data_IF_833892335178
#
_entry.id   IF_833892335178
#
_cell.length_a   1.000
_cell.length_b   1.000
_cell.length_c   1.000
_cell.angle_alpha   90.00
_cell.angle_beta   90.00
_cell.angle_gamma   90.00
#
_symmetry.space_group_name_H-M   'P 1'
#
loop_
_entity.id
_entity.type
_entity.pdbx_description
1 polymer ?
#
# COMPACT_ATOMS: atom_id res chain seq x y z
N UNK A 1 2.90 32.88 50.09
CA UNK A 1 2.47 31.95 49.32
C UNK A 1 4.27 31.36 48.71
N UNK A 2 4.89 30.08 49.59
CA UNK A 2 6.41 29.72 49.10
C UNK A 2 5.56 29.03 47.18
N UNK A 3 6.65 30.11 46.72
CA UNK A 3 6.12 29.23 44.64
C UNK A 3 7.20 28.26 44.87
N UNK A 4 6.57 27.27 44.38
CA UNK A 4 7.68 25.74 44.39
C UNK A 4 8.64 25.80 43.02
N UNK A 5 9.86 25.33 43.49
CA UNK A 5 10.98 25.36 42.74
C UNK A 5 10.19 24.37 40.87
N UNK A 6 10.40 25.44 39.70
CA UNK A 6 10.67 25.00 38.30
C UNK A 6 11.65 24.54 37.87
N UNK A 7 11.49 23.20 37.08
CA UNK A 7 12.35 22.56 36.37
C UNK A 7 12.08 22.28 34.71
N UNK A 8 13.37 22.68 34.03
CA UNK A 8 13.41 22.68 32.58
C UNK A 8 12.94 21.14 32.19
N UNK A 9 11.76 20.84 31.11
CA UNK A 9 12.06 19.40 30.46
C UNK A 9 11.87 19.80 28.92
N UNK A 10 12.66 18.53 28.03
CA UNK A 10 12.62 18.66 27.02
C UNK A 10 11.33 17.62 26.50
N UNK A 11 10.98 18.75 25.52
CA UNK A 11 9.42 17.87 24.52
C UNK A 11 9.60 16.54 24.53
N UNK A 12 9.04 15.68 25.03
CA UNK A 12 8.90 14.16 24.30
C UNK A 12 8.50 13.95 22.87
N UNK A 13 7.84 15.14 22.27
CA UNK A 13 7.18 14.24 21.17
C UNK A 13 8.39 14.48 19.81
N UNK A 14 8.12 13.36 18.62
CA UNK A 14 9.39 12.76 17.98
C UNK A 14 10.07 13.90 17.24
N UNK A 15 9.32 15.44 16.96
CA UNK A 15 9.53 16.48 16.08
C UNK A 15 9.59 17.44 16.79
N UNK A 16 9.97 17.61 18.13
CA UNK A 16 9.34 19.09 19.03
C UNK A 16 11.07 18.66 19.70
N UNK A 17 11.90 20.00 19.53
CA UNK A 17 13.27 19.75 20.26
C UNK A 17 13.04 21.14 21.55
N UNK A 18 11.21 21.81 21.47
CA UNK A 18 11.33 22.78 22.80
C UNK A 18 11.72 22.51 24.20
N UNK A 19 12.11 22.82 24.74
CA UNK A 19 12.22 23.22 26.31
C UNK A 19 11.01 24.01 26.94
N UNK A 20 10.68 23.16 27.94
CA UNK A 20 9.25 24.10 28.89
C UNK A 20 9.62 23.98 30.21
N UNK A 21 9.35 25.17 30.86
CA UNK A 21 9.51 24.92 32.43
C UNK A 21 8.34 24.64 33.15
N UNK A 22 8.12 23.72 34.28
CA UNK A 22 7.33 22.89 34.54
C UNK A 22 7.38 22.80 36.53
N UNK A 23 6.13 22.66 37.66
CA UNK A 23 6.41 22.67 38.17
C UNK A 23 7.14 21.16 39.23
N UNK A 24 8.73 21.01 39.69
CA UNK A 24 8.76 19.61 39.99
C UNK A 24 8.53 18.16 39.95
N UNK A 25 7.13 18.20 40.41
CA UNK A 25 6.08 17.26 40.72
C UNK A 25 5.11 16.93 39.68
N UNK A 26 5.19 18.14 38.16
CA UNK A 26 4.12 17.97 36.88
C UNK A 26 4.87 16.71 35.96
N UNK A 27 3.61 15.98 35.99
CA UNK A 27 3.88 14.74 34.95
C UNK A 27 4.18 14.71 33.85
N UNK A 28 3.78 16.20 33.34
CA UNK A 28 3.56 17.09 31.81
C UNK A 28 4.83 16.41 31.09
N UNK A 29 4.60 15.81 29.91
CA UNK A 29 6.12 15.53 28.83
C UNK A 29 5.92 16.27 27.58
N UNK A 30 5.05 16.90 27.42
CA UNK A 30 4.87 17.75 26.40
C UNK A 30 4.66 18.87 26.15
N UNK A 31 5.22 19.81 25.38
CA UNK A 31 5.23 21.36 25.79
C UNK A 31 3.99 21.68 25.35
N UNK A 32 3.13 21.04 24.35
CA UNK A 32 1.73 21.64 24.17
C UNK A 32 0.68 20.14 23.61
N UNK A 33 -0.34 20.41 23.54
CA UNK A 33 -1.05 19.23 23.77
C UNK A 33 -1.17 19.05 21.85
N UNK A 34 -0.60 19.77 21.28
CA UNK A 34 -0.13 19.04 19.63
C UNK A 34 0.65 18.49 19.58
N UNK A 35 2.15 18.63 20.52
CA UNK A 35 2.51 17.40 20.72
C UNK A 35 2.33 16.27 20.96
N UNK A 36 1.83 16.59 22.20
CA UNK A 36 0.93 15.26 22.82
C UNK A 36 0.27 14.59 21.60
N UNK A 37 -0.45 15.21 20.73
CA UNK A 37 -1.67 14.49 19.73
C UNK A 37 -0.49 13.53 18.54
N UNK A 38 0.33 14.61 18.53
CA UNK A 38 1.34 14.14 17.31
C UNK A 38 2.12 12.74 17.90
N UNK A 39 2.77 12.45 19.20
CA UNK A 39 3.27 12.01 19.98
C UNK A 39 2.28 10.87 19.93
N UNK A 40 1.54 10.82 20.11
CA UNK A 40 -0.04 9.43 20.42
C UNK A 40 -0.42 9.22 18.71
N UNK A 41 -0.67 9.79 17.71
CA UNK A 41 -0.69 9.13 16.66
C UNK A 41 1.11 8.68 16.26
N UNK A 42 2.11 8.99 16.28
CA UNK A 42 3.16 8.14 16.06
C UNK A 42 3.19 6.63 17.04
N UNK A 43 2.16 6.86 17.89
CA UNK A 43 2.15 5.74 19.08
C UNK A 43 1.03 4.76 18.37
N UNK A 44 0.44 5.28 17.83
CA UNK A 44 -0.82 4.46 17.38
C UNK A 44 -0.81 3.57 16.62
N UNK A 45 0.31 3.10 15.97
CA UNK A 45 1.07 2.25 14.89
C UNK A 45 1.54 1.03 15.92
N UNK A 46 1.78 1.58 16.52
CA UNK A 46 3.25 0.77 17.72
C UNK A 46 2.17 0.10 18.95
N UNK A 47 1.07 0.53 19.19
CA UNK A 47 0.11 0.23 20.13
C UNK A 47 -1.23 -0.16 19.88
N UNK A 48 -1.62 0.05 18.64
CA UNK A 48 -2.69 -0.10 18.20
C UNK A 48 -3.57 -1.83 17.65
N UNK A 49 -4.65 -1.68 18.03
CA UNK A 49 -4.97 -3.45 18.52
C UNK A 49 -5.94 -3.18 16.83
N UNK A 50 -4.90 -3.03 15.55
CA UNK A 50 -5.34 -2.83 14.36
C UNK A 50 -4.46 -2.75 13.60
N UNK A 51 -4.57 -2.50 12.14
CA UNK A 51 -4.06 -2.33 11.22
C UNK A 51 -4.29 -1.33 9.86
N UNK A 52 -3.76 -0.80 9.19
CA UNK A 52 -4.40 0.02 8.05
C UNK A 52 -4.36 -1.12 6.82
N UNK A 53 -5.26 -0.94 6.27
CA UNK A 53 -5.75 -1.36 4.60
C UNK A 53 -6.59 -0.60 3.77
N UNK A 54 -6.60 -0.97 2.74
CA UNK A 54 -6.88 -0.13 1.56
C UNK A 54 -8.24 -0.45 1.22
N UNK A 55 -9.13 0.29 0.97
CA UNK A 55 -10.38 0.62 0.61
C UNK A 55 -10.18 -0.46 -0.83
N UNK A 56 -10.82 -1.34 -0.71
CA UNK A 56 -10.65 -1.89 -2.48
C UNK A 56 -12.08 -1.69 -3.64
N UNK A 57 -12.93 -0.31 -3.02
CA UNK A 57 -13.66 0.43 -3.81
C UNK A 57 -12.81 1.58 -4.09
N UNK A 58 -12.50 2.13 -3.66
CA UNK A 58 -12.27 3.93 -3.42
C UNK A 58 -10.29 4.42 -3.19
N UNK A 59 -9.41 3.19 -3.22
CA UNK A 59 -7.98 2.94 -2.81
C UNK A 59 -7.69 3.69 -1.60
N UNK A 60 -8.53 4.76 -0.47
CA UNK A 60 -8.14 4.81 0.55
C UNK A 60 -7.42 4.09 1.45
N UNK A 61 -6.31 4.56 1.97
CA UNK A 61 -5.82 3.98 3.14
C UNK A 61 -6.81 4.71 4.37
N UNK A 62 -7.15 3.30 5.31
CA UNK A 62 -8.22 3.31 6.33
C UNK A 62 -7.83 2.38 7.73
N UNK A 63 -7.91 3.22 8.90
CA UNK A 63 -7.56 1.85 10.12
C UNK A 63 -8.13 0.93 10.26
N UNK A 64 -8.47 -0.32 10.05
CA UNK A 64 -9.24 -1.15 10.90
C UNK A 64 -8.81 -1.87 12.46
N UNK A 65 -9.40 -1.49 13.15
CA UNK A 65 -9.33 -2.46 14.42
C UNK A 65 -9.37 -3.95 14.61
N UNK A 66 -8.60 -4.78 15.21
CA UNK A 66 -8.94 -6.02 15.68
C UNK A 66 -9.97 -6.54 15.50
N UNK A 67 -10.75 -5.70 16.55
CA UNK A 67 -12.53 -6.10 16.05
C UNK A 67 -13.12 -6.14 15.08
N UNK A 68 -12.98 -5.66 14.27
CA UNK A 68 -13.38 -5.20 12.49
C UNK A 68 -12.34 -6.52 12.19
N UNK A 69 -12.01 -7.34 12.26
CA UNK A 69 -10.69 -8.54 11.46
C UNK A 69 -11.38 -9.20 10.29
N UNK A 70 -12.82 -8.51 9.61
CA UNK A 70 -13.62 -8.56 8.39
C UNK A 70 -13.67 -7.38 7.65
N UNK A 71 -13.70 -5.98 8.23
CA UNK A 71 -14.04 -4.89 7.62
C UNK A 71 -12.59 -4.96 5.96
N UNK A 72 -13.72 -5.14 5.18
CA UNK A 72 -12.85 -4.43 3.84
C UNK A 72 -12.95 -3.20 3.27
N UNK A 73 -13.95 -2.52 3.75
CA UNK A 73 -14.21 -1.15 2.90
C UNK A 73 -14.01 0.37 4.01
N UNK A 74 -13.61 0.98 3.52
CA UNK A 74 -13.31 2.45 4.31
C UNK A 74 -14.51 2.90 5.00
N UNK A 75 -15.77 2.81 4.23
CA UNK A 75 -17.34 3.40 4.19
C UNK A 75 -18.23 2.54 4.07
N UNK A 76 -19.22 2.54 4.57
CA UNK A 76 -20.56 2.18 3.78
C UNK A 76 -20.93 2.01 2.24
N UNK A 77 -21.14 3.43 1.87
CA UNK A 77 -21.11 3.91 0.93
C UNK A 77 -19.94 2.93 -0.10
N UNK A 78 -18.72 2.50 0.25
CA UNK A 78 -17.44 1.99 -0.75
C UNK A 78 -17.86 0.31 -0.67
N UNK A 79 -18.75 0.01 0.50
CA UNK A 79 -18.85 -1.71 0.72
C UNK A 79 -20.19 -1.59 -0.36
N UNK A 80 -20.71 -1.08 -0.81
CA UNK A 80 -22.67 -1.18 -1.23
C UNK A 80 -21.66 -0.93 -2.98
N UNK A 81 -20.90 -0.03 -2.93
CA UNK A 81 -20.03 0.11 -4.34
C UNK A 81 -19.15 -1.17 -4.95
N UNK A 82 -18.73 -1.41 -3.66
CA UNK A 82 -17.89 -2.89 -3.86
C UNK A 82 -18.39 -4.00 -4.23
N UNK A 83 -19.59 -4.44 -3.47
CA UNK A 83 -20.73 -5.79 -3.72
C UNK A 83 -21.30 -5.12 -4.60
N UNK A 84 -21.52 -4.06 -5.08
CA UNK A 84 -22.18 -3.20 -7.10
C UNK A 84 -21.08 -3.60 -7.95
N UNK A 85 -19.66 -3.70 -7.55
CA UNK A 85 -18.91 -3.72 -8.42
C UNK A 85 -18.08 -4.93 -8.40
N UNK A 86 -18.03 -5.64 -7.81
CA UNK A 86 -17.85 -6.92 -7.94
C UNK A 86 -16.56 -7.27 -7.42
N UNK A 87 -16.17 -6.50 -6.67
CA UNK A 87 -14.58 -6.80 -5.78
C UNK A 87 -14.57 -7.10 -5.14
N UNK A 88 -13.83 -8.35 -4.77
CA UNK A 88 -13.41 -9.25 -3.69
C UNK A 88 -12.16 -9.28 -3.17
N UNK A 89 -11.80 -9.68 -2.24
CA UNK A 89 -10.27 -9.98 -1.43
C UNK A 89 -10.06 -11.55 -1.74
N UNK A 90 -9.31 -12.41 -2.13
CA UNK A 90 -9.25 -13.59 -1.93
C UNK A 90 -8.62 -14.16 -0.38
N UNK A 91 -8.07 -15.56 -0.44
CA UNK A 91 -7.61 -15.60 0.76
C UNK A 91 -6.05 -15.55 0.66
N UNK A 92 -5.39 -15.03 -0.30
CA UNK A 92 -4.00 -14.77 -0.40
C UNK A 92 -3.76 -13.03 -0.44
N UNK A 93 -4.86 -12.72 -0.08
CA UNK A 93 -4.59 -11.11 -0.08
C UNK A 93 -5.38 -10.09 -0.95
N UNK A 94 -5.04 -10.65 -2.36
CA UNK A 94 -5.56 -10.41 -3.72
C UNK A 94 -6.85 -9.39 -4.10
N UNK A 95 -6.91 -8.69 -4.53
CA UNK A 95 -8.09 -7.78 -4.76
C UNK A 95 -8.35 -8.41 -6.25
N UNK A 96 -9.62 -9.27 -6.25
CA UNK A 96 -9.79 -10.11 -7.48
C UNK A 96 -11.53 -9.67 -7.74
N UNK A 97 -12.10 -9.47 -8.98
CA UNK A 97 -13.15 -9.33 -9.71
C UNK A 97 -13.55 -10.31 -10.87
N UNK A 98 -14.78 -10.64 -11.00
CA UNK A 98 -15.37 -11.62 -11.81
C UNK A 98 -15.18 -10.54 -13.52
N UNK A 99 -14.93 -10.98 -14.16
CA UNK A 99 -15.23 -10.75 -15.33
C UNK A 99 -15.43 -11.24 -16.43
N UNK A 100 -16.26 -11.49 -17.54
CA UNK A 100 -16.60 -12.31 -18.21
C UNK A 100 -15.59 -12.07 -19.71
N UNK A 101 -14.81 -13.09 -19.82
CA UNK A 101 -13.87 -12.92 -21.44
C UNK A 101 -12.96 -12.04 -21.34
N UNK A 102 -12.71 -11.42 -20.34
CA UNK A 102 -11.87 -10.23 -20.16
C UNK A 102 -10.27 -11.41 -20.59
N UNK A 103 -9.51 -10.83 -21.71
CA UNK A 103 -8.24 -11.48 -22.01
C UNK A 103 -7.27 -11.83 -20.31
N UNK A 104 -6.99 -11.24 -19.49
CA UNK A 104 -6.47 -11.44 -18.36
C UNK A 104 -7.33 -12.19 -17.28
N UNK A 105 -8.75 -12.69 -17.45
CA UNK A 105 -8.95 -13.68 -17.02
C UNK A 105 -8.21 -14.79 -16.72
N UNK A 106 -8.56 -15.29 -15.21
CA UNK A 106 -8.01 -16.72 -15.35
C UNK A 106 -9.17 -18.02 -15.48
N UNK A 107 -8.90 -19.10 -15.39
CA UNK A 107 -10.36 -20.02 -15.97
C UNK A 107 -11.49 -20.20 -15.14
N UNK A 108 -11.11 -19.21 -14.06
CA UNK A 108 -12.79 -18.81 -13.53
C UNK A 108 -13.15 -17.70 -13.95
N UNK A 109 -13.32 -16.77 -15.00
CA UNK A 109 -12.97 -15.86 -15.14
C UNK A 109 -12.96 -14.94 -14.47
N UNK A 110 -12.16 -14.81 -12.99
CA UNK A 110 -11.69 -13.91 -12.05
C UNK A 110 -10.24 -13.19 -13.01
N UNK A 111 -10.52 -11.70 -12.64
CA UNK A 111 -9.17 -10.50 -12.89
C UNK A 111 -8.71 -10.12 -11.70
N UNK A 112 -7.57 -10.00 -11.38
CA UNK A 112 -6.94 -9.52 -10.32
C UNK A 112 -6.56 -8.23 -10.72
N UNK A 113 -6.66 -7.31 -9.34
CA UNK A 113 -7.12 -6.10 -9.78
C UNK A 113 -5.98 -5.09 -9.96
N UNK A 114 -4.52 -5.63 -9.39
CA UNK A 114 -3.03 -5.22 -9.69
C UNK A 114 -2.89 -5.55 -11.51
N UNK A 115 -3.21 -6.75 -11.78
CA UNK A 115 -2.79 -6.79 -13.06
C UNK A 115 -3.94 -5.91 -13.76
N UNK A 116 -5.37 -6.09 -13.59
CA UNK A 116 -5.85 -5.01 -14.30
C UNK A 116 -5.52 -3.21 -14.42
N UNK A 117 -5.20 -3.27 -13.06
CA UNK A 117 -4.44 -1.56 -13.09
C UNK A 117 -3.38 -1.34 -14.34
N UNK A 118 -2.52 -1.95 -13.94
CA UNK A 118 -1.02 -2.19 -14.62
C UNK A 118 -2.05 -2.61 -15.97
N UNK A 119 -2.53 -3.32 -16.38
CA UNK A 119 -3.02 -3.29 -18.10
C UNK A 119 -3.71 -1.80 -18.69
N UNK A 120 -4.33 -1.14 -17.81
CA UNK A 120 -5.15 -0.61 -18.24
C UNK A 120 -3.98 1.16 -18.49
N UNK A 121 -3.35 1.16 -16.92
CA UNK A 121 -2.07 1.87 -17.13
C UNK A 121 -1.22 1.57 -18.62
N UNK A 122 -1.29 0.64 -18.87
CA UNK A 122 -0.38 0.94 -19.58
C UNK A 122 -0.75 0.70 -21.01
N UNK A 123 -1.95 1.02 -21.41
CA UNK A 123 -2.66 0.86 -22.90
C UNK A 123 -3.05 0.24 -23.76
N UNK A 124 -3.53 -1.44 -22.61
CA UNK A 124 -3.90 -2.73 -22.72
C UNK A 124 -3.58 -3.23 -24.17
N UNK A 125 -2.17 -3.21 -24.34
CA UNK A 125 -1.41 -3.87 -25.88
C UNK A 125 -1.37 -4.98 -25.79
N UNK A 126 -1.10 -5.42 -26.98
CA UNK A 126 -1.46 -6.75 -27.69
C UNK A 126 0.47 -7.71 -27.03
N UNK A 127 1.34 -6.21 -26.88
CA UNK A 127 2.66 -6.47 -26.58
C UNK A 127 2.04 -7.20 -25.09
N UNK A 128 1.80 -6.57 -24.19
CA UNK A 128 1.67 -6.21 -22.67
C UNK A 128 1.11 -7.81 -22.53
N UNK A 129 -0.66 -8.21 -23.36
CA UNK A 129 -1.01 -9.54 -23.07
C UNK A 129 0.21 -10.60 -23.32
N UNK A 130 0.67 -10.56 -24.27
CA UNK A 130 1.76 -11.59 -24.70
C UNK A 130 2.53 -11.98 -23.77
N UNK A 131 3.12 -10.60 -23.19
CA UNK A 131 3.95 -10.75 -22.27
C UNK A 131 3.38 -11.68 -20.54
N UNK A 132 2.45 -10.85 -20.39
CA UNK A 132 1.40 -11.54 -18.97
C UNK A 132 0.84 -13.10 -19.26
N UNK A 133 0.71 -13.39 -20.79
CA UNK A 133 0.48 -14.47 -21.15
C UNK A 133 2.09 -15.95 -20.87
N UNK A 134 2.62 -15.39 -21.32
CA UNK A 134 4.19 -15.86 -21.74
C UNK A 134 5.32 -15.97 -19.92
N UNK A 135 4.44 -15.63 -19.06
CA UNK A 135 5.41 -15.73 -17.57
C UNK A 135 5.44 -14.24 -17.17
N UNK A 136 4.79 -13.04 -17.77
CA UNK A 136 5.09 -12.06 -16.86
C UNK A 136 3.89 -11.59 -15.94
N UNK A 137 4.32 -12.06 -15.10
CA UNK A 137 4.02 -10.90 -13.73
C UNK A 137 4.01 -9.26 -13.37
N UNK A 138 2.74 -9.28 -12.65
CA UNK A 138 2.83 -7.94 -11.88
C UNK A 138 2.92 -8.10 -10.94
N UNK A 139 3.64 -7.47 -9.67
CA UNK A 139 4.26 -7.46 -8.61
C UNK A 139 4.16 -6.12 -7.53
N UNK A 140 3.79 -5.71 -6.60
CA UNK A 140 3.82 -4.75 -5.84
C UNK A 140 4.97 -4.59 -5.22
N UNK A 141 5.59 -3.40 -5.91
CA UNK A 141 7.09 -3.07 -5.02
C UNK A 141 7.16 -2.43 -3.51
N UNK A 142 5.92 -2.69 -2.84
CA UNK A 142 6.32 -2.26 -1.32
C UNK A 142 5.85 -3.55 -0.75
N UNK A 143 5.33 -4.73 -1.53
CA UNK A 143 4.90 -6.37 -0.67
C UNK A 143 3.20 -6.15 -0.36
N UNK A 144 2.75 -4.57 -0.68
CA UNK A 144 1.21 -4.80 -0.02
C UNK A 144 0.41 -5.16 -1.00
N UNK A 145 -0.11 -6.14 -0.77
CA UNK A 145 -0.88 -6.81 -1.86
C UNK A 145 -2.67 -6.02 -2.19
N UNK A 146 -2.54 -5.02 -1.40
CA UNK A 146 -3.65 -4.12 -1.65
C UNK A 146 -3.57 -3.11 -1.80
N UNK A 147 -2.37 -2.79 -2.06
CA UNK A 147 -1.86 -1.39 -3.09
C UNK A 147 -1.82 -1.52 -4.19
N UNK A 148 -3.02 -1.55 -4.96
CA UNK A 148 -2.91 -1.56 -6.50
C UNK A 148 -2.76 -0.21 -7.28
N UNK A 149 -2.37 0.66 -6.44
CA UNK A 149 -1.77 1.80 -7.35
C UNK A 149 -0.84 2.23 -8.21
N UNK A 150 -0.73 2.72 -9.79
CA UNK A 150 -0.19 2.20 -10.82
C UNK A 150 1.62 2.30 -10.25
N UNK A 151 2.02 3.09 -9.46
CA UNK A 151 3.22 3.79 -9.09
C UNK A 151 3.53 2.94 -8.26
N UNK A 152 2.93 1.47 -7.60
CA UNK A 152 3.24 0.64 -6.46
C UNK A 152 3.50 -0.89 -7.74
N UNK A 153 3.71 -0.56 -8.85
CA UNK A 153 3.36 -1.76 -9.25
C UNK A 153 4.12 -2.16 -10.36
N UNK A 154 4.85 -3.10 -10.69
CA UNK A 154 6.15 -3.35 -11.42
C UNK A 154 5.77 -4.71 -12.64
N UNK A 155 6.45 -5.14 -13.54
CA UNK A 155 6.36 -6.54 -14.65
C UNK A 155 7.64 -6.83 -14.10
N UNK A 156 7.21 -8.35 -13.75
CA UNK A 156 8.37 -9.07 -13.68
C UNK A 156 8.41 -10.12 -14.64
N UNK A 157 9.51 -10.82 -15.15
CA UNK A 157 9.59 -11.94 -15.63
C UNK A 157 9.91 -13.10 -14.90
N UNK A 158 9.23 -14.50 -15.28
CA UNK A 158 9.40 -15.91 -14.75
C UNK A 158 10.53 -16.67 -14.50
N UNK A 159 11.91 -15.80 -14.86
CA UNK A 159 12.81 -16.58 -15.23
C UNK A 159 13.79 -16.28 -13.32
N UNK A 160 14.80 -17.35 -13.26
CA UNK A 160 15.31 -17.63 -11.83
C UNK A 160 16.25 -16.32 -11.97
N UNK A 161 15.88 -15.41 -11.02
CA UNK A 161 16.49 -14.52 -10.97
C UNK A 161 16.96 -13.76 -9.64
N UNK A 162 17.41 -13.38 -8.60
CA UNK A 162 17.49 -13.18 -7.32
C UNK A 162 16.98 -11.63 -7.70
N UNK A 163 15.63 -10.95 -6.34
CA UNK A 163 15.61 -9.64 -6.59
C UNK A 163 15.93 -8.42 -7.69
N UNK A 164 15.39 -7.99 -8.27
CA UNK A 164 15.31 -7.16 -9.00
C UNK A 164 15.65 -6.43 -9.96
N UNK A 165 15.08 -6.66 -11.48
CA UNK A 165 15.88 -6.69 -12.46
C UNK A 165 14.90 -5.47 -13.50
N UNK A 166 15.35 -4.45 -13.26
CA UNK A 166 14.86 -3.31 -14.27
C UNK A 166 14.23 -3.36 -15.72
N UNK A 167 13.45 -2.41 -15.97
CA UNK A 167 13.59 -2.37 -17.60
C UNK A 167 14.64 -2.30 -18.32
N UNK A 168 15.73 -1.37 -17.96
CA UNK A 168 16.99 -1.35 -18.46
C UNK A 168 17.79 -2.40 -18.30
N UNK A 169 17.73 -3.60 -17.66
CA UNK A 169 18.30 -4.57 -17.27
C UNK A 169 17.53 -5.77 -18.38
N UNK A 170 16.47 -5.52 -18.78
CA UNK A 170 15.72 -6.63 -19.35
C UNK A 170 16.24 -5.72 -20.89
N UNK A 171 16.19 -4.97 -21.81
CA UNK A 171 16.69 -4.41 -22.57
C UNK A 171 17.94 -4.75 -22.66
N UNK A 172 19.11 -4.87 -22.19
CA UNK A 172 20.51 -5.44 -22.14
C UNK A 172 20.41 -6.54 -22.35
N UNK A 173 19.71 -7.39 -21.47
CA UNK A 173 19.80 -9.34 -21.91
C UNK A 173 19.82 -9.39 -22.92
N UNK A 174 18.00 -8.89 -23.71
CA UNK A 174 17.56 -8.77 -24.99
C UNK A 174 18.57 -8.93 -26.08
N UNK A 175 19.28 -7.75 -25.76
CA UNK A 175 20.06 -7.38 -27.21
C UNK A 175 21.20 -7.91 -27.00
N UNK A 176 22.23 -8.49 -25.77
CA UNK A 176 23.00 -9.33 -25.96
C UNK A 176 23.24 -10.61 -26.60
N UNK A 177 21.27 -11.09 -26.21
CA UNK A 177 20.79 -12.47 -26.74
C UNK A 177 20.62 -12.35 -28.58
N UNK A 178 20.83 -11.37 -29.02
CA UNK A 178 20.54 -11.01 -30.51
C UNK A 178 19.16 -10.92 -30.83
N UNK A 179 18.19 -10.51 -30.18
CA UNK A 179 16.49 -10.23 -30.39
C UNK A 179 17.12 -8.59 -31.00
N UNK A 180 16.31 -8.16 -32.23
CA UNK A 180 16.18 -6.72 -32.25
C UNK A 180 15.17 -5.76 -31.25
N UNK A 181 15.61 -4.98 -30.53
CA UNK A 181 14.59 -4.15 -29.74
C UNK A 181 13.90 -3.05 -31.03
N UNK A 182 12.82 -3.20 -31.00
CA UNK A 182 12.12 -1.86 -31.64
C UNK A 182 11.76 -1.67 -30.78
N UNK A 183 11.23 -0.26 -30.83
CA UNK A 183 10.41 0.67 -29.30
C UNK A 183 9.35 1.59 -30.54
N UNK A 184 8.22 0.71 -30.51
CA UNK A 184 7.17 1.37 -30.92
C UNK A 184 6.72 2.30 -30.05
#
# INVERSE_FOLDING_TARGET
MRKLPRITKTCASPNCDLSFTVSIHDPQRYCTKKCWDKDQEAHREMRGNGKYIICPSCDKRFWAKNSEIGRKYCSRPCYDDGQRLGWRQDQYGYVIKRINNHPLANGNQYVFQHRLIYWEAHNSTPELLAILQNGGTVHHINGDKADNKPENLELRMRTNHPHGVGEYDMIKVLTTLGYAITKC
#
